data_IF_297383964151
#
_entry.id   IF_297383964151
#
_cell.length_a   1.000
_cell.length_b   1.000
_cell.length_c   1.000
_cell.angle_alpha   90.00
_cell.angle_beta   90.00
_cell.angle_gamma   90.00
#
_symmetry.space_group_name_H-M   'P 1'
#
loop_
_entity.id
_entity.type
_entity.pdbx_description
1 polymer ?
#
# COMPACT_ATOMS: atom_id res chain seq x y z
N UNK A 1 -16.36 -1.96 -94.32
CA UNK A 1 -15.35 -0.52 -93.12
C UNK A 1 -16.08 -1.05 -91.79
N UNK A 2 -15.03 -1.98 -91.11
CA UNK A 2 -15.22 -2.42 -89.61
C UNK A 2 -15.18 -1.08 -88.52
N UNK A 3 -15.96 -1.10 -87.83
CA UNK A 3 -16.23 0.06 -86.95
C UNK A 3 -15.61 -0.97 -85.59
N UNK A 4 -14.69 -0.76 -84.98
CA UNK A 4 -13.90 -1.50 -83.96
C UNK A 4 -14.58 -0.75 -82.31
N UNK A 5 -15.14 -1.81 -81.73
CA UNK A 5 -14.95 -1.47 -80.11
C UNK A 5 -13.76 -1.25 -79.27
N UNK A 6 -13.79 -0.42 -78.93
CA UNK A 6 -12.77 -0.23 -77.80
C UNK A 6 -13.13 -0.97 -76.41
N UNK A 7 -12.31 -2.24 -76.54
CA UNK A 7 -13.07 -3.08 -75.12
C UNK A 7 -11.64 -1.88 -74.06
N UNK A 8 -12.70 -1.45 -73.33
CA UNK A 8 -11.74 -0.79 -71.47
C UNK A 8 -11.17 -2.23 -71.04
N UNK A 9 -9.99 -2.22 -71.29
CA UNK A 9 -9.16 -3.17 -70.35
C UNK A 9 -9.24 -3.17 -69.14
N UNK A 10 -10.31 -4.16 -68.04
CA UNK A 10 -9.94 -3.91 -66.91
C UNK A 10 -8.93 -3.39 -66.37
N UNK A 11 -8.59 -2.52 -65.27
CA UNK A 11 -7.46 -2.21 -64.43
C UNK A 11 -7.12 -3.73 -63.39
N UNK A 12 -6.18 -4.58 -64.10
CA UNK A 12 -6.07 -5.61 -62.81
C UNK A 12 -5.24 -4.64 -61.87
N UNK A 13 -6.15 -4.14 -60.73
CA UNK A 13 -5.03 -3.90 -59.53
C UNK A 13 -3.99 -5.17 -59.32
N UNK A 14 -2.85 -4.89 -59.55
CA UNK A 14 -1.44 -6.12 -59.33
C UNK A 14 -1.48 -6.45 -57.93
N UNK A 15 -2.60 -7.54 -57.54
CA UNK A 15 -2.21 -8.16 -56.35
C UNK A 15 -0.86 -7.90 -56.16
N UNK A 16 -0.55 -7.47 -54.52
CA UNK A 16 0.68 -7.50 -53.84
C UNK A 16 1.19 -8.98 -53.42
N UNK A 17 2.16 -9.94 -53.70
CA UNK A 17 2.38 -11.19 -53.76
C UNK A 17 2.58 -11.22 -52.23
N UNK A 18 2.88 -10.91 -51.56
CA UNK A 18 3.22 -10.84 -50.44
C UNK A 18 2.16 -10.02 -49.51
N UNK A 19 0.72 -10.02 -49.44
CA UNK A 19 -0.06 -9.80 -49.02
C UNK A 19 -0.35 -11.05 -47.92
N UNK A 20 -0.36 -12.29 -48.56
CA UNK A 20 -0.80 -13.63 -47.40
C UNK A 20 0.10 -13.37 -46.39
N UNK A 21 1.63 -12.81 -46.56
CA UNK A 21 2.93 -13.09 -45.59
C UNK A 21 2.68 -11.82 -44.74
N UNK A 22 2.14 -10.53 -44.74
CA UNK A 22 1.61 -9.29 -44.13
C UNK A 22 0.74 -9.92 -43.53
N UNK A 23 -0.55 -10.67 -43.90
CA UNK A 23 -1.63 -11.08 -42.94
C UNK A 23 -0.94 -12.10 -41.80
N UNK A 24 -0.64 -13.14 -42.75
CA UNK A 24 0.22 -13.97 -41.28
C UNK A 24 1.07 -12.94 -40.25
N UNK A 25 1.87 -12.10 -40.55
CA UNK A 25 2.70 -11.65 -39.34
C UNK A 25 1.63 -10.55 -38.85
N UNK A 26 0.84 -9.81 -39.07
CA UNK A 26 -0.27 -9.41 -38.40
C UNK A 26 -1.18 -10.40 -37.27
N UNK A 27 -0.75 -10.87 -37.48
CA UNK A 27 -1.98 -12.60 -36.46
C UNK A 27 -1.05 -12.39 -35.34
N UNK A 28 0.56 -12.71 -35.81
CA UNK A 28 1.19 -12.96 -34.82
C UNK A 28 1.39 -11.70 -33.72
N UNK A 29 1.60 -11.02 -34.53
CA UNK A 29 1.83 -9.16 -33.55
C UNK A 29 0.48 -9.03 -32.96
N UNK A 30 -0.81 -9.23 -33.23
CA UNK A 30 -2.21 -9.44 -32.45
C UNK A 30 -1.86 -10.76 -31.53
N UNK A 31 -1.56 -11.41 -31.69
CA UNK A 31 -1.38 -12.67 -30.11
C UNK A 31 -0.57 -12.00 -29.13
N UNK A 32 0.52 -11.38 -29.46
CA UNK A 32 1.52 -11.19 -28.58
C UNK A 32 1.38 -9.71 -27.94
N UNK A 33 0.54 -8.81 -28.98
CA UNK A 33 0.43 -7.25 -28.78
C UNK A 33 -0.16 -6.73 -27.35
N UNK A 34 0.15 -5.79 -26.63
CA UNK A 34 -0.93 -4.85 -25.83
C UNK A 34 -2.64 -4.43 -26.71
N UNK A 35 -3.15 -3.76 -25.83
CA UNK A 35 -4.46 -3.54 -25.97
C UNK A 35 -4.62 -2.65 -27.23
N UNK A 36 -3.74 -1.72 -27.86
CA UNK A 36 -3.66 -1.40 -28.61
C UNK A 36 -3.23 -1.73 -29.79
N UNK A 37 -2.24 -2.28 -30.03
CA UNK A 37 -1.88 -3.57 -31.08
C UNK A 37 -2.11 -4.21 -31.58
N UNK A 38 -3.49 -4.98 -30.44
CA UNK A 38 -4.73 -6.25 -30.79
C UNK A 38 -5.89 -5.36 -31.61
N UNK A 39 -6.21 -4.46 -31.32
CA UNK A 39 -7.31 -3.60 -31.98
C UNK A 39 -7.23 -2.97 -33.18
N UNK A 40 -5.67 -2.05 -33.08
CA UNK A 40 -5.46 -1.61 -34.45
C UNK A 40 -5.34 -3.23 -35.77
N UNK A 41 -4.45 -4.28 -34.83
CA UNK A 41 -4.40 -5.69 -35.63
C UNK A 41 -5.20 -6.06 -36.12
N UNK A 42 -6.74 -5.89 -35.38
CA UNK A 42 -8.15 -6.64 -35.55
C UNK A 42 -8.71 -5.58 -36.41
N UNK A 43 -8.65 -4.47 -36.58
CA UNK A 43 -9.23 -3.22 -37.39
C UNK A 43 -8.23 -3.72 -38.86
N UNK A 44 -6.89 -3.93 -38.73
CA UNK A 44 -6.38 -4.13 -40.45
C UNK A 44 -6.54 -5.58 -41.04
N UNK A 45 -6.55 -6.47 -40.07
CA UNK A 45 -7.41 -7.76 -40.57
C UNK A 45 -8.49 -8.00 -41.08
N UNK A 46 -9.61 -7.21 -40.56
CA UNK A 46 -10.69 -6.99 -41.29
C UNK A 46 -10.87 -5.75 -42.78
N UNK A 47 -10.25 -5.32 -42.71
CA UNK A 47 -9.57 -4.09 -43.99
C UNK A 47 -8.80 -4.59 -45.13
N UNK A 48 -8.70 -3.82 -46.18
CA UNK A 48 -7.53 -3.97 -47.35
C UNK A 48 -5.93 -4.25 -46.76
N UNK A 49 -5.58 -4.51 -47.79
CA UNK A 49 -4.02 -4.63 -47.89
C UNK A 49 -3.45 -3.39 -47.45
N UNK A 50 -3.80 -2.89 -48.61
CA UNK A 50 -3.21 -1.26 -47.66
C UNK A 50 -3.63 -0.71 -46.32
N UNK A 51 -4.72 -1.35 -45.70
CA UNK A 51 -4.88 -1.22 -43.84
C UNK A 51 -3.94 -1.64 -43.25
N UNK A 52 -3.30 -3.12 -43.68
CA UNK A 52 -2.47 -3.88 -43.28
C UNK A 52 -1.02 -3.35 -43.17
N UNK A 53 -0.66 -2.24 -44.44
CA UNK A 53 0.49 -1.65 -44.57
C UNK A 53 0.81 -0.78 -44.14
N UNK A 54 -0.53 0.04 -43.68
CA UNK A 54 -0.22 1.37 -42.69
C UNK A 54 -0.56 0.18 -41.12
N UNK A 55 -1.48 -0.08 -40.68
CA UNK A 55 -0.79 -0.89 -39.54
C UNK A 55 0.67 -0.85 -39.14
N UNK A 56 1.54 -1.74 -40.00
CA UNK A 56 2.65 -2.18 -39.58
C UNK A 56 3.21 -0.99 -39.73
N UNK A 57 3.33 -0.28 -40.16
CA UNK A 57 3.83 1.53 -40.21
C UNK A 57 3.06 2.60 -38.85
N UNK A 58 2.06 2.25 -38.27
CA UNK A 58 1.80 2.99 -37.30
C UNK A 58 2.13 2.19 -35.76
N UNK A 59 2.57 1.24 -36.20
CA UNK A 59 2.66 -0.28 -34.53
C UNK A 59 3.63 0.03 -34.23
N UNK A 60 5.17 0.92 -34.25
CA UNK A 60 6.03 1.21 -33.71
C UNK A 60 5.26 2.05 -32.65
N UNK A 61 4.22 3.17 -33.08
CA UNK A 61 3.78 4.44 -32.23
C UNK A 61 3.16 3.73 -31.84
N UNK A 62 1.34 2.97 -31.91
CA UNK A 62 1.17 2.38 -30.81
C UNK A 62 1.16 1.31 -30.14
N UNK A 63 2.42 0.86 -30.06
CA UNK A 63 3.30 -0.54 -28.74
C UNK A 63 3.78 1.24 -27.89
N UNK A 64 4.79 1.89 -28.52
CA UNK A 64 4.87 3.13 -27.05
C UNK A 64 4.03 3.62 -26.23
N UNK A 65 2.38 3.53 -27.24
CA UNK A 65 1.44 4.33 -26.31
C UNK A 65 0.89 2.78 -25.14
N UNK A 66 1.09 1.76 -25.72
CA UNK A 66 0.74 0.73 -24.77
C UNK A 66 1.69 0.16 -23.75
N UNK A 67 2.85 0.88 -23.80
CA UNK A 67 3.84 0.35 -23.28
C UNK A 67 4.19 1.29 -21.95
N UNK A 68 3.57 2.96 -22.11
CA UNK A 68 3.34 3.95 -21.56
C UNK A 68 2.15 3.52 -20.56
N UNK A 69 1.03 2.65 -20.88
CA UNK A 69 0.12 1.77 -20.15
C UNK A 69 0.38 1.33 -19.00
N UNK A 70 1.30 0.32 -19.77
CA UNK A 70 1.59 -1.06 -19.22
C UNK A 70 2.73 -0.35 -17.68
N UNK A 71 3.44 0.63 -17.98
CA UNK A 71 4.42 0.77 -17.44
C UNK A 71 3.22 1.86 -15.73
N UNK A 72 2.67 2.32 -16.51
CA UNK A 72 1.28 3.06 -15.68
C UNK A 72 0.87 1.89 -14.78
N UNK A 73 0.03 0.84 -15.17
CA UNK A 73 0.27 -0.31 -14.14
C UNK A 73 1.32 -1.26 -13.26
N UNK A 74 2.03 -1.18 -13.51
CA UNK A 74 3.59 -1.24 -12.85
C UNK A 74 3.41 -0.35 -11.75
N UNK A 75 3.59 1.05 -11.88
CA UNK A 75 3.53 1.69 -10.98
C UNK A 75 2.64 1.75 -9.72
N UNK A 76 1.42 1.57 -10.36
CA UNK A 76 0.00 1.56 -9.25
C UNK A 76 0.42 -0.35 -8.26
N UNK A 77 0.80 -1.42 -9.37
CA UNK A 77 1.44 -2.35 -8.49
C UNK A 77 2.37 -2.26 -7.61
N UNK A 78 3.14 -1.36 -7.71
CA UNK A 78 4.74 -1.22 -6.96
C UNK A 78 5.04 -0.75 -5.50
N UNK A 79 5.87 -0.75 -5.30
CA UNK A 79 6.57 -0.20 -4.15
C UNK A 79 7.66 0.99 -4.87
N UNK A 80 8.08 1.82 -3.60
CA UNK A 80 8.48 3.06 -4.05
C UNK A 80 9.73 2.97 -4.70
N UNK A 81 10.47 1.88 -4.68
CA UNK A 81 11.76 1.71 -5.64
C UNK A 81 10.99 1.70 -6.96
N UNK A 82 9.91 0.78 -7.32
CA UNK A 82 9.57 0.11 -8.43
C UNK A 82 8.84 1.43 -9.30
N UNK A 83 8.25 2.82 -8.35
CA UNK A 83 7.86 3.81 -8.60
C UNK A 83 8.58 4.66 -9.01
N UNK A 84 9.79 4.88 -8.37
CA UNK A 84 11.09 5.57 -9.12
C UNK A 84 11.60 5.01 -10.19
N UNK A 85 12.01 4.00 -10.55
CA UNK A 85 12.39 3.04 -11.57
C UNK A 85 11.01 3.38 -12.81
N UNK A 86 10.27 3.81 -12.64
CA UNK A 86 9.26 3.52 -13.76
C UNK A 86 9.08 4.94 -14.04
N UNK A 87 9.42 5.67 -13.53
CA UNK A 87 9.31 7.79 -13.90
C UNK A 87 10.96 7.92 -14.27
N UNK A 88 11.85 7.55 -13.77
CA UNK A 88 13.05 7.24 -14.60
C UNK A 88 12.58 6.58 -15.99
N UNK A 89 12.39 5.59 -16.43
CA UNK A 89 11.89 4.83 -17.49
C UNK A 89 11.05 6.01 -18.43
N UNK A 90 10.09 6.58 -17.93
CA UNK A 90 8.52 7.79 -18.37
C UNK A 90 9.42 8.96 -18.91
N UNK A 91 10.54 9.22 -18.42
CA UNK A 91 11.14 10.28 -18.76
C UNK A 91 12.60 10.13 -19.75
N UNK A 92 13.10 9.05 -20.48
CA UNK A 92 13.87 8.80 -20.95
C UNK A 92 12.60 8.43 -22.63
N UNK A 93 13.40 7.78 -23.22
CA UNK A 93 12.75 7.52 -24.93
C UNK A 93 11.92 6.04 -24.49
N UNK A 94 11.59 5.24 -25.60
CA UNK A 94 10.73 4.07 -26.04
C UNK A 94 11.68 2.86 -25.35
N UNK A 95 13.14 3.00 -25.62
CA UNK A 95 13.98 2.12 -25.55
C UNK A 95 13.90 2.02 -23.89
N UNK A 96 13.98 3.01 -22.72
CA UNK A 96 14.38 2.85 -21.86
C UNK A 96 12.84 2.36 -20.99
N UNK A 97 11.39 2.58 -21.96
CA UNK A 97 10.30 2.32 -21.37
C UNK A 97 10.27 0.93 -21.61
N UNK A 98 10.77 0.07 -22.55
CA UNK A 98 10.54 -1.23 -22.82
C UNK A 98 11.89 -1.71 -22.32
N UNK A 99 13.30 -1.68 -21.82
CA UNK A 99 13.96 -2.25 -20.88
C UNK A 99 13.50 -1.82 -19.45
N UNK A 100 12.63 -0.76 -18.82
CA UNK A 100 11.82 -0.83 -17.65
C UNK A 100 10.71 -2.26 -17.44
N UNK A 101 10.27 -2.41 -18.78
CA UNK A 101 9.36 -2.95 -18.61
C UNK A 101 9.44 -4.79 -18.53
N UNK A 102 10.57 -5.22 -19.22
CA UNK A 102 11.32 -6.65 -19.48
C UNK A 102 11.87 -6.80 -18.23
N UNK A 103 12.95 -5.76 -17.32
CA UNK A 103 13.76 -6.39 -16.30
C UNK A 103 13.78 -5.38 -15.59
N UNK A 104 13.60 -3.99 -15.42
CA UNK A 104 14.59 -2.69 -15.18
C UNK A 104 13.13 -2.76 -14.04
N UNK A 105 12.11 -2.98 -13.96
CA UNK A 105 11.06 -3.21 -12.22
C UNK A 105 11.47 -4.51 -11.65
N UNK A 106 12.51 -5.20 -11.71
CA UNK A 106 12.51 -6.57 -10.98
C UNK A 106 13.32 -6.74 -10.01
N UNK A 107 14.76 -5.92 -10.19
CA UNK A 107 15.41 -5.59 -8.58
C UNK A 107 14.82 -4.59 -7.62
N UNK A 108 14.29 -3.02 -8.16
CA UNK A 108 13.56 -2.43 -7.17
C UNK A 108 12.18 -3.44 -7.29
N UNK A 109 11.73 -4.46 -7.14
CA UNK A 109 10.67 -4.75 -7.04
C UNK A 109 11.07 -5.56 -5.88
N UNK A 110 12.45 -6.06 -5.81
CA UNK A 110 12.36 -7.33 -4.90
C UNK A 110 12.92 -6.21 -3.30
N UNK A 111 13.66 -4.90 -3.55
CA UNK A 111 13.98 -4.01 -2.78
C UNK A 111 13.13 -4.20 -1.34
N UNK A 112 11.76 -3.46 -2.93
CA UNK A 112 10.51 -3.41 -2.05
C UNK A 112 9.48 -3.75 -1.08
N UNK A 113 9.81 -5.52 -2.01
CA UNK A 113 9.54 -6.44 -1.11
C UNK A 113 10.45 -6.95 0.45
N UNK A 114 11.68 -6.13 0.25
CA UNK A 114 12.46 -6.39 1.21
C UNK A 114 12.13 -5.44 2.80
N UNK A 115 11.58 -4.09 2.00
CA UNK A 115 11.23 -2.68 2.61
C UNK A 115 10.26 -3.50 3.63
N UNK A 116 9.08 -4.50 2.82
CA UNK A 116 7.96 -4.52 3.09
C UNK A 116 8.04 -5.73 4.55
N UNK A 117 8.78 -6.37 4.30
CA UNK A 117 9.12 -7.35 5.07
C UNK A 117 9.91 -7.20 6.33
N UNK A 118 10.52 -5.84 6.07
CA UNK A 118 11.52 -5.76 7.21
C UNK A 118 10.13 -4.65 8.28
N UNK A 119 9.37 -3.81 7.89
CA UNK A 119 8.25 -3.36 8.29
C UNK A 119 7.45 -4.52 9.36
N UNK A 120 7.10 -5.64 8.37
CA UNK A 120 6.28 -6.85 9.39
C UNK A 120 7.30 -7.03 10.39
N UNK A 121 8.38 -7.44 10.31
CA UNK A 121 9.10 -7.79 11.08
C UNK A 121 9.21 -6.55 12.22
N UNK A 122 9.19 -5.30 12.04
CA UNK A 122 9.39 -4.12 13.16
C UNK A 122 8.60 -4.12 13.77
N UNK A 123 7.07 -4.69 12.87
CA UNK A 123 5.51 -4.17 14.13
C UNK A 123 5.09 -6.01 14.50
N UNK A 124 5.68 -6.98 13.87
CA UNK A 124 5.06 -8.01 14.14
C UNK A 124 5.10 -8.68 15.83
N UNK A 125 4.89 -10.01 16.02
CA UNK A 125 5.13 -10.54 17.41
C UNK A 125 6.48 -11.34 17.17
N UNK A 126 6.81 -11.64 18.38
CA UNK A 126 7.87 -12.64 18.13
C UNK A 126 7.76 -13.91 17.23
N UNK A 127 7.20 -14.62 17.17
CA UNK A 127 7.16 -15.84 15.73
C UNK A 127 7.10 -14.88 14.61
N UNK A 128 6.48 -13.96 14.26
CA UNK A 128 6.42 -13.19 12.90
C UNK A 128 7.48 -12.39 12.76
N UNK A 129 8.36 -11.70 13.70
CA UNK A 129 9.50 -11.43 13.87
C UNK A 129 10.42 -12.37 13.27
N UNK A 130 10.80 -13.79 13.63
CA UNK A 130 11.78 -15.01 13.68
C UNK A 130 11.64 -15.64 12.26
N UNK A 131 10.44 -15.74 12.10
CA UNK A 131 9.52 -15.61 10.37
C UNK A 131 10.22 -14.71 9.47
N UNK A 132 10.00 -13.98 9.69
CA UNK A 132 10.42 -12.67 8.58
C UNK A 132 12.17 -12.83 8.65
N UNK A 133 12.97 -12.46 9.66
CA UNK A 133 14.49 -12.52 9.70
C UNK A 133 14.69 -13.35 9.04
N UNK A 134 14.20 -15.21 8.90
CA UNK A 134 14.64 -16.00 8.44
C UNK A 134 14.34 -16.28 6.70
N UNK A 135 13.20 -15.37 6.69
CA UNK A 135 12.72 -14.91 5.59
C UNK A 135 13.88 -14.36 4.31
N UNK A 136 14.22 -12.91 5.41
CA UNK A 136 15.19 -11.59 4.88
C UNK A 136 16.46 -12.18 4.33
N UNK A 137 16.88 -13.23 5.31
CA UNK A 137 18.08 -14.22 5.03
C UNK A 137 18.27 -14.91 3.49
N UNK A 138 17.18 -14.94 3.42
CA UNK A 138 16.74 -16.27 2.15
C UNK A 138 17.08 -15.27 0.81
N UNK A 139 16.40 -15.75 -0.33
CA UNK A 139 15.80 -15.49 -1.65
C UNK A 139 14.64 -14.78 -2.24
N UNK A 140 14.78 -13.74 -2.76
CA UNK A 140 13.26 -13.22 -3.20
C UNK A 140 11.84 -13.67 -2.97
N UNK A 141 12.11 -14.91 -3.74
CA UNK A 141 10.80 -16.00 -3.34
C UNK A 141 10.92 -16.57 -1.83
N UNK A 142 11.79 -16.13 -1.18
CA UNK A 142 11.56 -16.69 0.26
C UNK A 142 10.91 -15.24 1.16
N UNK A 143 11.00 -14.05 1.08
CA UNK A 143 10.78 -12.78 0.95
C UNK A 143 8.97 -12.88 0.92
N UNK A 144 8.88 -13.11 -0.52
CA UNK A 144 7.63 -12.90 -1.23
C UNK A 144 6.83 -14.31 -0.28
N UNK A 145 7.33 -15.56 -0.45
CA UNK A 145 6.28 -16.66 0.35
C UNK A 145 6.15 -16.12 2.34
N UNK A 146 7.14 -15.58 2.75
CA UNK A 146 6.81 -14.42 4.31
C UNK A 146 5.51 -14.08 4.04
N UNK A 147 5.76 -12.66 2.81
CA UNK A 147 4.80 -11.54 2.86
C UNK A 147 3.29 -12.37 2.68
N UNK A 148 3.31 -12.96 1.55
CA UNK A 148 1.78 -13.69 1.18
C UNK A 148 1.49 -15.39 2.37
N UNK A 149 1.94 -15.84 2.69
CA UNK A 149 1.57 -16.87 3.54
C UNK A 149 1.78 -16.87 5.25
N UNK A 150 3.44 -16.46 5.28
CA UNK A 150 4.24 -16.68 6.41
C UNK A 150 3.99 -15.50 8.05
N UNK A 151 3.69 -14.71 7.49
CA UNK A 151 3.33 -13.75 8.21
C UNK A 151 2.64 -14.26 8.95
N UNK A 152 1.14 -14.28 8.35
CA UNK A 152 -0.28 -14.86 8.70
C UNK A 152 -0.30 -15.88 9.42
N UNK A 153 0.62 -17.17 9.37
CA UNK A 153 0.64 -18.11 9.97
C UNK A 153 1.60 -17.79 11.39
N UNK A 154 2.57 -17.97 11.33
CA UNK A 154 3.35 -16.82 12.50
C UNK A 154 2.47 -15.67 13.40
N UNK A 155 1.71 -14.51 12.89
CA UNK A 155 0.34 -14.15 13.60
C UNK A 155 -0.19 -14.88 14.51
N UNK A 156 -1.01 -15.85 13.64
CA UNK A 156 -1.96 -16.67 14.69
C UNK A 156 -1.36 -17.57 15.51
N UNK A 157 0.04 -17.64 15.63
CA UNK A 157 0.83 -18.61 16.72
C UNK A 157 0.69 -17.17 18.17
N UNK A 158 1.62 -16.46 17.23
CA UNK A 158 1.66 -15.04 18.29
C UNK A 158 0.29 -14.62 19.06
N UNK A 159 -0.82 -14.27 18.66
CA UNK A 159 -1.86 -14.21 19.22
C UNK A 159 -2.57 -15.07 20.17
N UNK A 160 -2.13 -16.49 19.51
CA UNK A 160 -2.55 -17.73 20.80
C UNK A 160 -1.74 -18.06 22.12
N UNK A 161 -0.52 -17.15 21.57
CA UNK A 161 0.55 -17.38 22.76
C UNK A 161 0.29 -16.04 23.86
N UNK A 162 -0.25 -14.94 23.31
CA UNK A 162 -1.03 -14.15 24.15
C UNK A 162 -2.26 -14.33 24.97
N UNK A 163 -3.00 -15.02 23.92
CA UNK A 163 -4.84 -15.18 24.59
C UNK A 163 -4.01 -16.28 25.59
N UNK A 164 -3.53 -16.96 25.21
CA UNK A 164 -2.85 -18.45 26.95
C UNK A 164 -2.24 -17.38 27.81
N UNK A 165 -1.48 -16.29 27.68
CA UNK A 165 -1.25 -15.71 28.52
C UNK A 165 -2.35 -14.80 29.78
N UNK A 166 -2.72 -14.22 28.84
CA UNK A 166 -4.04 -13.58 29.47
C UNK A 166 -4.95 -14.79 29.95
N UNK A 167 -5.58 -15.95 29.90
CA UNK A 167 -5.90 -17.02 30.60
C UNK A 167 -4.87 -17.51 32.04
N UNK A 168 -3.70 -16.95 31.80
CA UNK A 168 -3.05 -17.51 33.15
C UNK A 168 -3.46 -16.17 33.80
N UNK A 169 -2.92 -15.30 33.15
CA UNK A 169 -2.96 -13.80 34.24
C UNK A 169 -4.34 -13.17 34.75
N UNK A 170 -5.16 -13.52 33.98
CA UNK A 170 -6.38 -12.15 33.98
C UNK A 170 -7.13 -12.79 34.82
N UNK A 171 -8.36 -11.46 35.78
CA UNK A 171 -9.33 -12.26 36.41
C UNK A 171 -10.16 -12.89 35.93
N UNK A 172 -11.29 -13.31 36.89
CA UNK A 172 -12.14 -14.59 36.23
C UNK A 172 -12.77 -14.68 35.19
N UNK A 173 -13.67 -13.47 34.25
CA UNK A 173 -14.18 -13.31 33.20
C UNK A 173 -13.08 -13.13 32.75
N UNK A 174 -11.78 -12.64 32.67
CA UNK A 174 -10.65 -12.44 31.56
C UNK A 174 -10.48 -13.53 30.74
N UNK A 175 -10.29 -15.06 31.83
CA UNK A 175 -9.88 -16.25 31.58
C UNK A 175 -11.27 -17.17 31.20
N UNK A 176 -12.21 -17.05 31.55
CA UNK A 176 -13.24 -17.13 30.62
C UNK A 176 -13.59 -17.05 29.59
N UNK A 177 -13.71 -15.49 29.06
CA UNK A 177 -13.74 -15.48 28.04
C UNK A 177 -12.23 -16.00 26.83
N UNK A 178 -10.90 -16.04 27.59
CA UNK A 178 -10.00 -16.33 26.95
C UNK A 178 -9.59 -18.09 26.61
N UNK A 179 -10.71 -18.89 27.77
CA UNK A 179 -10.53 -19.93 27.35
C UNK A 179 -11.62 -19.92 25.97
N UNK A 180 -12.82 -19.50 25.52
CA UNK A 180 -13.28 -19.59 24.85
C UNK A 180 -12.95 -19.35 23.69
N UNK A 181 -12.32 -18.12 23.60
CA UNK A 181 -11.37 -18.21 22.19
C UNK A 181 -10.29 -18.67 21.60
N UNK A 182 -9.60 -19.32 23.02
CA UNK A 182 -8.74 -20.82 22.51
C UNK A 182 -9.95 -22.02 21.95
N UNK A 183 -10.36 -21.80 22.32
CA UNK A 183 -11.43 -23.22 21.92
C UNK A 183 -12.14 -23.09 20.39
N UNK A 184 -12.08 -21.92 19.66
CA UNK A 184 -12.61 -21.13 18.85
C UNK A 184 -11.52 -21.16 17.67
N UNK A 185 -12.06 -20.04 16.64
CA UNK A 185 -11.44 -20.21 15.46
C UNK A 185 -9.83 -19.36 15.46
N UNK A 186 -9.41 -18.80 14.58
CA UNK A 186 -8.43 -17.96 14.37
C UNK A 186 -9.32 -16.37 14.73
N UNK A 187 -10.01 -15.94 14.12
CA UNK A 187 -10.81 -15.16 14.37
C UNK A 187 -11.55 -14.60 16.02
N UNK A 188 -12.11 -15.81 16.24
CA UNK A 188 -12.62 -15.77 17.45
C UNK A 188 -11.30 -15.20 18.49
N UNK A 189 -9.77 -15.90 18.16
CA UNK A 189 -9.13 -14.70 19.37
C UNK A 189 -8.54 -13.38 19.18
N UNK A 190 -8.61 -13.00 17.40
CA UNK A 190 -8.41 -11.80 17.39
C UNK A 190 -9.30 -11.17 17.94
N UNK A 191 -10.56 -11.41 18.01
CA UNK A 191 -11.99 -10.70 18.07
C UNK A 191 -11.95 -10.58 19.76
N UNK A 192 -10.99 -11.28 20.80
CA UNK A 192 -11.08 -11.86 21.71
C UNK A 192 -9.87 -10.41 22.18
N UNK A 193 -8.86 -10.94 21.25
CA UNK A 193 -7.73 -9.51 21.77
C UNK A 193 -8.10 -8.33 21.49
N UNK A 194 -8.63 -8.08 19.98
CA UNK A 194 -9.34 -6.46 20.29
C UNK A 194 -10.03 -6.22 20.62
N UNK A 195 -11.49 -6.75 21.61
CA UNK A 195 -12.47 -6.10 22.00
C UNK A 195 -12.66 -7.39 23.33
N UNK A 196 -12.92 -8.49 23.35
CA UNK A 196 -13.06 -8.94 24.34
C UNK A 196 -12.76 -9.31 25.35
N UNK A 197 -11.29 -8.88 25.60
CA UNK A 197 -10.39 -8.88 26.84
C UNK A 197 -10.82 -7.35 27.96
N UNK A 198 -11.01 -6.48 26.69
CA UNK A 198 -11.32 -4.95 27.80
C UNK A 198 -12.97 -5.12 28.03
N UNK A 199 -13.54 -5.86 27.53
CA UNK A 199 -14.85 -5.97 28.37
C UNK A 199 -14.87 -7.30 29.27
N UNK A 200 -14.20 -8.44 29.25
CA UNK A 200 -13.80 -8.90 30.21
C UNK A 200 -13.32 -8.25 31.14
N UNK A 201 -12.07 -7.77 31.11
CA UNK A 201 -11.55 -6.77 32.70
C UNK A 201 -12.68 -5.39 33.16
N UNK A 202 -13.29 -4.79 32.52
CA UNK A 202 -14.09 -4.28 33.34
C UNK A 202 -15.17 -4.80 34.02
N UNK A 203 -15.54 -6.07 33.85
CA UNK A 203 -16.16 -6.55 34.88
C UNK A 203 -15.38 -7.02 35.71
N UNK A 204 -14.44 -7.75 35.64
CA UNK A 204 -13.35 -8.12 36.88
C UNK A 204 -12.90 -6.78 37.92
N UNK A 205 -13.73 -5.90 37.47
CA UNK A 205 -13.16 -4.56 38.04
C UNK A 205 -11.77 -4.11 38.09
N UNK A 206 -11.18 -4.95 37.84
CA UNK A 206 -9.49 -4.46 37.25
C UNK A 206 -9.11 -3.36 37.49
N UNK A 207 -8.77 -2.47 38.15
CA UNK A 207 -8.22 -1.57 37.56
C UNK A 207 -7.04 -1.68 37.04
N UNK A 208 -6.65 -1.02 35.91
CA UNK A 208 -5.22 -1.34 35.20
C UNK A 208 -4.18 -0.95 35.85
N UNK A 209 -2.74 -1.53 36.55
CA UNK A 209 -1.77 -1.62 36.52
C UNK A 209 -1.36 -0.62 35.84
N UNK A 210 -0.09 0.30 36.50
CA UNK A 210 0.98 0.76 36.09
C UNK A 210 1.81 -0.19 34.68
N UNK A 211 2.05 -1.59 35.09
CA UNK A 211 2.42 -1.92 34.00
C UNK A 211 1.42 -2.34 32.61
N UNK A 212 0.02 -2.30 33.03
CA UNK A 212 -0.67 -3.03 31.92
C UNK A 212 -1.00 -1.25 31.38
N UNK A 213 -1.33 -0.22 31.83
CA UNK A 213 -0.91 1.03 30.99
C UNK A 213 0.14 1.40 30.34
N UNK A 214 1.64 0.94 30.22
CA UNK A 214 2.67 0.98 30.31
C UNK A 214 2.22 0.06 28.97
N UNK A 215 2.16 -1.00 28.73
CA UNK A 215 1.74 -1.59 27.74
C UNK A 215 0.87 -1.91 26.72
N UNK A 216 -0.18 -1.04 27.29
CA UNK A 216 -1.65 -0.35 26.25
C UNK A 216 -0.52 0.93 25.54
N UNK A 217 -0.41 2.17 26.47
CA UNK A 217 0.06 2.76 25.69
C UNK A 217 1.52 2.74 24.61
N UNK A 218 2.41 1.70 24.68
CA UNK A 218 3.26 1.05 24.28
C UNK A 218 2.44 0.58 22.67
N UNK A 219 1.49 -0.45 22.67
CA UNK A 219 0.78 -1.06 21.61
C UNK A 219 0.33 -0.31 20.74
N UNK A 220 -0.43 1.11 21.55
CA UNK A 220 -1.28 1.94 20.78
C UNK A 220 -0.41 2.45 20.28
N UNK A 221 0.75 3.56 20.34
CA UNK A 221 2.09 3.95 20.20
C UNK A 221 2.69 2.94 18.56
N UNK A 222 2.73 1.68 18.94
CA UNK A 222 3.37 1.28 17.70
C UNK A 222 2.07 0.80 16.37
N UNK A 223 1.05 0.75 17.29
CA UNK A 223 -0.29 0.52 16.06
C UNK A 223 -0.47 2.03 15.57
N UNK A 224 -0.09 2.93 16.10
CA UNK A 224 0.12 4.74 15.65
C UNK A 224 0.98 4.83 14.45
N UNK A 225 1.93 4.14 14.64
CA UNK A 225 3.59 4.37 13.86
C UNK A 225 3.12 3.36 12.30
N UNK A 226 2.95 1.82 12.85
CA UNK A 226 2.63 1.31 11.59
C UNK A 226 1.70 1.56 10.70
N UNK A 227 0.63 2.30 11.07
CA UNK A 227 -0.64 3.05 10.38
C UNK A 227 -0.17 4.45 9.60
N UNK A 228 0.76 4.74 10.32
CA UNK A 228 1.54 5.90 9.61
C UNK A 228 2.52 5.58 8.45
N UNK A 229 3.45 4.66 8.39
CA UNK A 229 3.83 4.12 7.00
C UNK A 229 2.50 3.68 6.13
N UNK A 230 1.93 3.35 6.56
CA UNK A 230 0.66 3.30 5.37
C UNK A 230 0.43 3.89 4.61
N UNK A 231 -0.17 4.96 5.62
CA UNK A 231 -0.53 6.35 5.04
C UNK A 231 0.24 6.99 4.30
N UNK A 232 1.61 7.18 4.57
CA UNK A 232 2.94 7.57 3.81
C UNK A 232 3.02 6.52 2.31
N UNK A 233 2.56 5.57 2.40
CA UNK A 233 3.17 4.69 1.74
C UNK A 233 2.01 4.88 0.15
N UNK A 234 0.36 4.92 1.03
CA UNK A 234 -0.36 5.01 0.30
C UNK A 234 -0.43 6.28 -0.91
N UNK A 235 -0.51 7.36 0.26
CA UNK A 235 -0.10 8.82 -0.23
C UNK A 235 0.55 9.16 -1.07
N UNK A 236 1.99 8.43 -1.32
CA UNK A 236 3.19 8.39 -2.40
C UNK A 236 2.08 7.66 -3.81
N UNK A 237 1.90 6.65 -3.49
CA UNK A 237 0.89 6.03 -4.62
C UNK A 237 0.35 7.04 -5.67
N UNK A 238 -0.79 7.33 -4.37
CA UNK A 238 -1.68 8.57 -4.83
C UNK A 238 -1.36 9.57 -5.56
N UNK A 239 -0.05 10.15 -5.24
CA UNK A 239 0.82 10.96 -5.62
C UNK A 239 1.13 10.54 -7.23
N UNK A 240 1.61 9.66 -6.98
CA UNK A 240 2.10 8.84 -8.73
C UNK A 240 1.28 8.64 -9.20
N UNK A 241 -0.37 8.02 -9.43
CA UNK A 241 -0.72 8.02 -9.74
C UNK A 241 -1.59 8.83 -10.70
N UNK A 242 -1.38 10.07 -9.70
CA UNK A 242 -2.33 11.31 -10.18
C UNK A 242 -1.67 11.92 -10.99
N UNK A 243 -0.28 12.07 -10.62
CA UNK A 243 0.19 12.65 -12.09
C UNK A 243 0.56 11.87 -13.22
N UNK A 244 0.68 10.62 -13.30
CA UNK A 244 -0.15 9.68 -14.35
C UNK A 244 -0.84 9.99 -15.01
N UNK A 245 -2.33 10.15 -14.27
CA UNK A 245 -3.78 10.42 -14.85
C UNK A 245 -3.64 12.29 -15.41
N UNK A 246 -2.84 12.87 -15.00
CA UNK A 246 -2.21 14.50 -15.16
C UNK A 246 -2.00 13.89 -16.76
N UNK A 247 -0.64 13.44 -16.71
CA UNK A 247 -0.28 13.13 -17.92
C UNK A 247 -0.61 12.43 -19.51
N UNK A 248 -1.34 11.47 -18.83
CA UNK A 248 -2.47 10.76 -20.05
C UNK A 248 -3.74 11.81 -20.24
N UNK A 249 -4.04 12.78 -19.98
CA UNK A 249 -5.28 13.52 -19.77
C UNK A 249 -4.19 14.38 -20.91
N UNK A 250 -3.66 15.40 -20.10
CA UNK A 250 -2.45 15.75 -21.41
C UNK A 250 -2.12 15.77 -23.00
N UNK A 251 -1.74 14.39 -22.94
CA UNK A 251 -1.31 14.01 -24.13
C UNK A 251 -2.88 13.72 -25.12
N UNK A 252 -3.92 12.54 -24.06
CA UNK A 252 -5.24 12.40 -25.03
C UNK A 252 -5.74 13.38 -25.52
N UNK A 253 -5.36 14.84 -24.77
CA UNK A 253 -6.10 16.16 -25.40
C UNK A 253 -5.83 16.31 -26.49
N UNK A 254 -4.24 16.62 -26.74
CA UNK A 254 -3.22 17.17 -27.87
C UNK A 254 -3.38 16.19 -29.24
N UNK A 255 -3.18 14.54 -28.40
CA UNK A 255 -3.36 13.62 -29.77
C UNK A 255 -4.57 13.71 -30.47
N UNK A 256 -5.77 13.62 -29.95
CA UNK A 256 -6.80 13.86 -30.28
C UNK A 256 -6.76 14.99 -30.81
N UNK A 257 -6.67 16.20 -30.46
CA UNK A 257 -6.72 17.41 -31.61
C UNK A 257 -5.84 17.26 -32.68
N UNK A 258 -4.86 16.63 -32.67
CA UNK A 258 -3.53 16.27 -34.27
C UNK A 258 -4.38 15.16 -34.44
N UNK A 259 -4.91 14.16 -34.07
CA UNK A 259 -5.41 13.02 -35.35
C UNK A 259 -6.81 13.47 -36.19
N UNK A 260 -7.54 14.80 -35.67
CA UNK A 260 -8.22 15.14 -36.67
C UNK A 260 -9.43 13.82 -36.40
N UNK A 261 -9.54 12.93 -38.01
CA UNK A 261 -10.91 12.46 -38.02
C UNK A 261 -10.23 11.33 -37.65
N UNK A 262 -8.68 10.49 -37.51
CA UNK A 262 -8.51 9.32 -36.95
C UNK A 262 -8.83 9.13 -36.27
N UNK A 263 -9.93 7.84 -36.29
CA UNK A 263 -10.96 7.77 -34.82
C UNK A 263 -10.11 6.43 -34.08
N UNK A 264 -9.28 5.74 -35.13
CA UNK A 264 -8.72 4.74 -34.34
C UNK A 264 -7.52 5.05 -33.28
N UNK A 265 -6.33 6.24 -33.74
CA UNK A 265 -5.50 6.63 -32.83
C UNK A 265 -6.26 7.70 -31.91
N UNK A 266 -7.60 8.57 -31.90
CA UNK A 266 -8.00 8.89 -30.96
C UNK A 266 -8.64 8.38 -29.43
N UNK A 267 -9.15 6.69 -29.95
CA UNK A 267 -10.04 5.50 -29.09
C UNK A 267 -8.61 4.88 -28.42
N UNK A 268 -7.74 4.66 -28.88
CA UNK A 268 -5.83 3.91 -28.09
C UNK A 268 -6.15 5.40 -26.87
N UNK A 269 -5.80 6.56 -27.28
CA UNK A 269 -5.33 7.40 -26.42
C UNK A 269 -6.79 7.99 -25.36
N UNK A 270 -7.95 7.65 -25.95
CA UNK A 270 -8.92 7.91 -24.92
C UNK A 270 -8.49 6.84 -23.71
N UNK A 271 -8.74 5.71 -23.88
CA UNK A 271 -8.22 4.61 -23.36
C UNK A 271 -7.25 4.09 -22.14
N UNK A 272 -6.19 5.11 -22.86
CA UNK A 272 -4.39 5.41 -21.56
C UNK A 272 -5.17 5.85 -21.04
N UNK A 273 -6.38 7.19 -20.87
CA UNK A 273 -6.48 8.28 -20.08
C UNK A 273 -7.96 7.39 -18.94
N UNK A 274 -8.63 6.91 -19.77
CA UNK A 274 -9.38 6.14 -18.79
C UNK A 274 -8.88 4.84 -18.01
N UNK A 275 -7.70 4.90 -18.68
CA UNK A 275 -6.77 3.50 -17.57
C UNK A 275 -5.80 4.36 -16.37
N UNK A 276 -5.49 5.25 -16.94
CA UNK A 276 -4.78 6.18 -15.78
C UNK A 276 -5.51 7.40 -14.83
N UNK A 277 -6.72 7.03 -15.31
CA UNK A 277 -8.16 7.58 -14.48
C UNK A 277 -8.49 6.77 -13.25
N UNK A 278 -8.89 5.02 -13.51
CA UNK A 278 -8.94 4.36 -12.84
C UNK A 278 -7.92 4.11 -12.05
N UNK A 279 -6.72 3.99 -12.68
CA UNK A 279 -5.57 3.59 -11.46
C UNK A 279 -5.54 4.63 -10.57
N UNK A 280 -5.49 6.51 -10.87
CA UNK A 280 -5.81 7.83 -9.60
C UNK A 280 -7.24 7.25 -8.95
N UNK A 281 -8.20 6.77 -9.44
CA UNK A 281 -9.17 6.66 -8.71
C UNK A 281 -8.96 4.92 -7.58
N UNK A 282 -8.23 4.14 -7.92
CA UNK A 282 -8.01 3.32 -6.98
C UNK A 282 -6.87 3.55 -6.07
N UNK A 283 -6.00 3.93 -6.54
CA UNK A 283 -5.24 4.86 -5.51
C UNK A 283 -5.32 5.45 -4.84
N UNK A 284 -6.67 6.47 -5.21
CA UNK A 284 -7.26 7.34 -3.97
C UNK A 284 -8.03 6.96 -2.82
N UNK A 285 -8.60 5.78 -3.27
CA UNK A 285 -9.70 4.91 -1.90
C UNK A 285 -8.57 4.16 -1.19
N UNK A 286 -7.28 3.44 -1.51
CA UNK A 286 -6.32 2.95 -0.80
C UNK A 286 -5.62 4.27 -0.12
N UNK A 287 -5.52 5.21 -0.15
CA UNK A 287 -4.92 6.44 0.74
C UNK A 287 -5.78 6.84 1.89
N UNK A 288 -7.51 6.68 1.02
CA UNK A 288 -8.52 7.05 2.14
C UNK A 288 -8.58 5.95 3.09
N UNK A 289 -8.69 4.82 2.84
CA UNK A 289 -8.61 3.59 3.51
C UNK A 289 -7.29 4.22 5.09
N UNK A 290 -6.08 4.05 3.97
CA UNK A 290 -4.77 4.42 4.95
C UNK A 290 -5.36 5.14 6.18
N UNK A 291 -5.50 6.61 5.50
CA UNK A 291 -5.83 7.53 6.26
C UNK A 291 -7.04 7.40 7.67
N UNK A 292 -8.13 6.60 7.19
CA UNK A 292 -8.81 6.32 8.05
C UNK A 292 -8.27 5.06 9.38
N UNK A 293 -7.71 4.49 8.63
CA UNK A 293 -6.67 3.58 9.56
C UNK A 293 -5.72 4.02 10.36
N UNK A 294 -5.10 5.25 9.74
CA UNK A 294 -3.82 6.27 10.76
C UNK A 294 -4.96 6.92 11.81
N UNK A 295 -5.83 7.86 11.41
CA UNK A 295 -6.86 8.49 12.30
C UNK A 295 -7.58 7.45 13.12
N UNK A 296 -7.93 6.38 13.51
CA UNK A 296 -8.55 5.20 14.01
C UNK A 296 -7.06 5.16 15.42
N UNK A 297 -6.19 4.73 15.31
CA UNK A 297 -5.34 4.62 15.41
C UNK A 297 -4.49 5.60 16.13
N UNK A 298 -4.26 6.83 15.86
CA UNK A 298 -3.74 7.81 16.49
C UNK A 298 -4.94 8.22 17.75
N UNK A 299 -5.96 8.11 17.21
CA UNK A 299 -7.50 8.23 18.34
C UNK A 299 -6.87 7.28 19.44
N UNK A 300 -7.06 6.02 19.69
CA UNK A 300 -6.23 4.46 19.67
C UNK A 300 -5.50 4.93 20.99
N UNK A 301 -4.02 5.72 20.14
CA UNK A 301 -2.79 6.37 20.61
C UNK A 301 -2.88 7.36 21.89
N UNK A 302 -3.73 8.45 21.38
CA UNK A 302 -4.43 9.60 22.26
C UNK A 302 -5.23 9.15 23.92
N UNK A 303 -5.82 8.53 23.42
CA UNK A 303 -6.69 8.11 24.45
C UNK A 303 -5.87 6.96 25.48
N UNK A 304 -4.98 6.25 24.72
CA UNK A 304 -3.95 5.62 25.69
C UNK A 304 -3.32 6.82 26.50
N UNK A 305 -2.92 6.97 25.72
CA UNK A 305 -1.45 8.58 26.24
C UNK A 305 -2.27 9.34 27.23
N UNK A 306 -3.57 10.18 27.34
CA UNK A 306 -4.61 10.73 28.23
C UNK A 306 -5.39 9.55 28.95
N UNK A 307 -5.07 8.78 29.24
CA UNK A 307 -5.40 7.44 30.23
C UNK A 307 -4.37 7.85 31.35
N UNK A 308 -3.80 7.64 30.62
CA UNK A 308 -2.19 7.79 31.31
C UNK A 308 -1.73 9.21 31.77
N UNK A 309 -2.33 10.17 31.35
CA UNK A 309 -1.71 11.17 32.04
C UNK A 309 -2.35 11.96 33.51
N UNK A 310 -3.28 11.29 33.90
CA UNK A 310 -3.65 10.84 35.13
C UNK A 310 -2.25 10.01 35.84
N UNK A 311 -1.40 9.39 35.05
CA UNK A 311 -0.24 8.94 35.63
C UNK A 311 1.24 10.11 35.85
N UNK A 312 1.21 11.08 35.00
CA UNK A 312 2.50 12.03 34.93
C UNK A 312 1.82 12.79 36.32
N UNK A 313 0.55 12.95 36.48
CA UNK A 313 0.15 13.55 38.17
C UNK A 313 0.74 12.43 38.89
N UNK A 314 0.12 11.22 38.86
CA UNK A 314 0.45 9.80 39.80
C UNK A 314 2.19 9.64 39.94
N UNK A 315 3.32 10.02 39.08
CA UNK A 315 4.21 9.84 39.03
C UNK A 315 5.16 10.96 40.20
N UNK A 316 4.89 12.03 39.72
CA UNK A 316 4.72 13.46 40.32
C UNK A 316 4.58 13.28 42.05
N UNK A 317 3.55 12.50 42.19
CA UNK A 317 3.27 12.10 43.81
C UNK A 317 4.04 11.09 43.83
N UNK A 318 4.40 10.39 43.10
CA UNK A 318 4.85 9.09 43.59
C UNK A 318 6.72 9.14 43.78
N UNK A 319 7.56 10.66 42.92
CA UNK A 319 8.23 10.82 43.39
C UNK A 319 8.06 11.50 44.50
N UNK A 320 7.28 12.41 44.94
CA UNK A 320 7.71 13.49 46.25
C UNK A 320 7.28 12.21 47.80
N UNK A 321 6.37 10.89 47.66
CA UNK A 321 6.62 9.90 48.13
C UNK A 321 7.82 9.62 48.53
N UNK A 322 8.60 9.37 47.18
CA UNK A 322 9.78 8.47 47.47
C UNK A 322 10.94 9.40 48.43
N UNK A 323 10.99 10.54 47.93
CA UNK A 323 11.83 11.62 48.31
C UNK A 323 11.59 11.79 50.11
N UNK A 324 10.37 11.81 50.02
CA UNK A 324 9.96 11.98 51.77
C UNK A 324 10.31 10.54 52.46
N UNK A 325 10.03 9.36 51.89
CA UNK A 325 10.61 7.93 52.37
C UNK A 325 12.46 8.17 52.01
N UNK A 326 13.10 8.27 51.40
CA UNK A 326 14.18 8.63 51.44
C UNK A 326 14.73 9.38 52.46
N UNK A 327 14.38 10.40 52.67
CA UNK A 327 14.64 11.20 54.24
C UNK A 327 14.36 10.99 55.41
N UNK A 328 13.08 10.09 55.56
CA UNK A 328 12.64 9.05 56.35
C UNK A 328 13.98 8.31 56.73
N UNK A 329 14.29 7.64 55.86
CA UNK A 329 15.21 6.39 55.78
C UNK A 329 16.70 6.96 56.09
N UNK A 330 17.11 8.43 55.98
CA UNK A 330 18.62 9.38 56.17
C UNK A 330 18.05 9.37 57.63
N UNK A 331 17.19 9.67 58.79
CA UNK A 331 17.23 9.33 60.07
C UNK A 331 16.80 7.72 60.47
N UNK A 332 16.29 7.63 60.18
CA UNK A 332 16.12 5.90 60.79
C UNK A 332 16.11 4.91 59.60
N UNK A 333 17.84 3.96 59.74
CA UNK A 333 17.88 2.77 59.03
C UNK A 333 16.98 1.35 58.97
N UNK A 334 16.16 1.35 59.47
CA UNK A 334 14.77 1.13 59.60
C UNK A 334 13.85 0.94 58.52
N UNK A 335 14.00 2.24 58.09
CA UNK A 335 12.55 2.88 56.89
C UNK A 335 13.71 2.63 55.47
N UNK A 336 14.89 1.98 55.43
CA UNK A 336 15.42 1.83 53.91
C UNK A 336 14.45 1.07 53.05
N UNK A 337 14.20 -0.40 53.28
CA UNK A 337 13.20 -1.06 52.49
C UNK A 337 12.35 -0.07 51.69
N UNK A 338 11.57 0.68 52.49
CA UNK A 338 10.17 1.57 52.55
C UNK A 338 10.84 2.62 51.31
N UNK A 339 11.73 3.07 51.84
CA UNK A 339 12.31 3.81 51.13
C UNK A 339 12.75 3.38 49.15
N UNK A 340 13.51 2.33 49.71
CA UNK A 340 13.62 1.44 48.01
C UNK A 340 12.45 0.79 47.17
N UNK A 341 11.23 0.45 48.02
CA UNK A 341 9.81 0.34 47.30
C UNK A 341 9.52 1.55 46.94
N UNK A 342 9.81 2.57 47.34
CA UNK A 342 8.93 3.93 47.23
C UNK A 342 9.28 4.36 45.68
N UNK A 343 10.77 4.40 45.73
CA UNK A 343 11.82 4.83 44.43
C UNK A 343 11.42 3.76 43.85
N UNK A 344 11.11 2.29 43.51
CA UNK A 344 10.67 1.55 42.11
C UNK A 344 9.22 1.75 42.01
N UNK A 345 8.38 2.59 42.84
CA UNK A 345 7.14 2.67 42.31
C UNK A 345 7.58 3.81 41.51
N UNK A 346 8.13 5.04 41.87
CA UNK A 346 8.04 6.22 40.99
C UNK A 346 9.08 6.38 39.96
N UNK A 347 10.06 5.51 39.86
CA UNK A 347 10.44 4.81 38.75
C UNK A 347 9.73 4.31 37.62
N UNK A 348 8.49 3.38 38.20
CA UNK A 348 7.32 2.79 37.05
C UNK A 348 6.85 4.02 36.56
N UNK A 349 6.41 4.74 37.22
CA UNK A 349 5.69 5.76 37.33
C UNK A 349 6.11 6.93 36.67
N UNK A 350 7.46 7.06 36.03
CA UNK A 350 8.32 7.81 35.43
C UNK A 350 8.28 7.12 33.72
N UNK A 351 8.38 5.68 33.85
CA UNK A 351 8.34 5.11 32.63
C UNK A 351 7.24 5.11 32.02
N UNK A 352 5.91 4.75 32.69
CA UNK A 352 4.76 5.11 32.00
C UNK A 352 4.31 6.47 31.17
N UNK A 353 5.34 7.79 32.30
CA UNK A 353 4.90 8.68 31.54
C UNK A 353 6.15 8.60 30.63
N UNK A 354 7.22 8.31 30.16
CA UNK A 354 7.86 8.42 29.25
C UNK A 354 6.98 7.89 27.97
N UNK A 355 6.12 6.50 27.61
CA UNK A 355 6.36 5.87 27.30
C UNK A 355 4.54 6.16 26.77
N UNK A 356 4.02 6.69 27.90
CA UNK A 356 2.74 8.04 27.53
C UNK A 356 2.58 8.77 26.24
N UNK A 357 4.19 9.93 26.48
CA UNK A 357 4.65 10.96 25.47
C UNK A 357 5.24 10.20 24.06
N UNK A 358 5.94 9.05 24.19
CA UNK A 358 6.09 8.29 23.08
C UNK A 358 4.74 8.02 21.85
N UNK A 359 3.57 7.64 22.39
CA UNK A 359 2.08 7.06 22.18
C UNK A 359 1.86 8.35 21.60
N UNK A 360 1.68 9.24 22.49
CA UNK A 360 1.03 10.46 22.56
C UNK A 360 2.20 11.45 20.77
N UNK A 361 3.20 11.22 20.58
CA UNK A 361 4.30 11.37 19.79
C UNK A 361 3.69 10.74 18.27
N UNK A 362 3.44 9.46 18.10
CA UNK A 362 2.87 8.43 17.48
C UNK A 362 1.57 8.98 16.97
N UNK A 363 0.47 9.35 18.05
CA UNK A 363 -0.55 10.08 17.36
C UNK A 363 -0.74 10.94 16.82
N UNK A 364 0.12 11.83 16.99
CA UNK A 364 0.18 13.82 16.38
C UNK A 364 1.00 12.82 14.87
N UNK A 365 1.86 12.11 14.64
CA UNK A 365 2.51 11.57 13.43
C UNK A 365 1.55 10.62 12.68
N UNK A 366 0.82 10.25 12.66
CA UNK A 366 -0.10 8.91 12.31
C UNK A 366 -1.40 10.25 11.41
N UNK A 367 -1.53 11.57 12.65
CA UNK A 367 -2.89 12.31 12.17
C UNK A 367 -2.12 13.49 10.92
N UNK A 368 -1.19 13.50 11.08
CA UNK A 368 -0.51 14.03 10.06
C UNK A 368 -0.33 13.14 8.67
N UNK A 369 0.06 12.51 8.73
CA UNK A 369 0.03 10.86 7.68
C UNK A 369 -1.44 11.08 7.06
N UNK A 370 -2.15 11.02 7.93
CA UNK A 370 -3.48 10.84 7.85
C UNK A 370 -4.38 11.65 7.31
N UNK A 371 -4.01 13.32 7.21
CA UNK A 371 -4.16 14.56 6.42
C UNK A 371 -3.64 14.41 5.18
N UNK A 372 -1.85 14.15 5.00
CA UNK A 372 -1.41 13.98 3.58
C UNK A 372 -2.08 12.73 3.05
N UNK A 373 -2.42 11.65 3.40
CA UNK A 373 -3.03 10.53 2.39
C UNK A 373 -4.66 10.85 1.95
N UNK A 374 -5.03 11.84 3.15
CA UNK A 374 -6.32 12.71 2.72
C UNK A 374 -6.06 13.91 1.39
N UNK A 375 -5.31 14.71 1.43
CA UNK A 375 -4.84 15.65 0.57
C UNK A 375 -4.68 14.72 -0.65
N UNK A 376 -3.47 14.11 -1.03
CA UNK A 376 -3.35 12.68 -1.74
C UNK A 376 -4.34 12.64 -2.87
N UNK A 377 -5.43 11.88 -1.95
CA UNK A 377 -6.34 10.81 -2.30
C UNK A 377 -7.32 12.44 -3.13
N UNK A 378 -7.41 13.23 -2.47
CA UNK A 378 -8.11 14.83 -3.32
C UNK A 378 -7.35 14.86 -4.89
N UNK A 379 -6.61 14.82 -4.83
CA UNK A 379 -5.33 15.49 -6.05
C UNK A 379 -5.80 14.26 -6.90
N UNK A 380 -5.24 12.64 -6.27
CA UNK A 380 -5.77 11.38 -7.45
C UNK A 380 -7.02 11.72 -8.28
N UNK A 381 -7.97 12.07 -7.22
CA UNK A 381 -9.36 12.42 -7.61
C UNK A 381 -9.71 13.40 -8.33
N UNK A 382 -8.89 14.34 -8.53
CA UNK A 382 -9.38 15.62 -9.33
C UNK A 382 -8.35 15.28 -10.93
N UNK A 383 -7.31 14.75 -10.54
CA UNK A 383 -6.65 13.94 -12.04
C UNK A 383 -7.46 13.15 -12.65
N UNK A 384 -7.87 12.21 -11.94
CA UNK A 384 -8.79 10.92 -12.64
C UNK A 384 -9.80 11.51 -13.12
N UNK A 385 -10.19 12.75 -13.11
CA UNK A 385 -11.60 12.78 -13.49
C UNK A 385 -11.26 14.16 -14.84
N UNK A 386 -10.10 14.51 -14.47
CA UNK A 386 -9.46 15.46 -16.03
C UNK A 386 -9.17 13.99 -17.14
N UNK A 387 -8.31 13.38 -16.68
CA UNK A 387 -8.35 12.36 -17.39
C UNK A 387 -9.85 10.84 -18.31
N UNK A 388 -10.39 11.26 -17.34
CA UNK A 388 -11.62 10.30 -17.98
C UNK A 388 -12.50 11.61 -18.89
N UNK A 389 -12.34 13.10 -18.72
CA UNK A 389 -13.31 13.63 -19.52
C UNK A 389 -12.50 13.97 -20.56
N UNK A 390 -11.35 14.17 -20.58
CA UNK A 390 -10.10 14.01 -21.78
C UNK A 390 -10.36 12.28 -22.51
N UNK A 391 -10.66 11.67 -21.89
CA UNK A 391 -10.98 9.80 -22.62
C UNK A 391 -12.25 10.14 -22.97
N UNK A 392 -13.34 10.91 -22.93
CA UNK A 392 -14.53 11.43 -23.17
C UNK A 392 -14.81 12.31 -24.07
N UNK A 393 -13.62 12.64 -25.15
CA UNK A 393 -13.49 13.55 -25.97
C UNK A 393 -12.80 13.36 -27.47
#
# INVERSE_FOLDING_TARGET
>A
MAAGLLGATPAVAAEDPYAPAYRSQVVEIWEAGGTGIKEAAEQALLGSDEDIQQFLTDMPTIQQIDDRVDVSRVVNAGGPGVREAAKKALAGGPVDIEAFLDEGWKAPHEQDLRVEASKVVNFGGPGVQDAGRQALLGTAEDVKQFLDVGQFKAQQTDDRVEVTKLYNTGGANVKAAAKLALQGSPDDIVEFLEVGQFVARNRDQEYATIAQLTKQAEAAGKQAEAATDKAEEASGKAIAAAALAEDAAERAAKETEAAKNDAGRATVKARQAADAARAAAEAAQQAIGAANAANRSARRAALAAAQTANAAAAAAEAASRASNAAYAASKDKTKAQAALDRAAEARKAGELAKRSAKAAEQAGKASLAAADAAAASRSATGNANKAAAAADQ
#
